data_IF_478980621257
#
_entry.id   IF_478980621257
#
_cell.length_a   1.000
_cell.length_b   1.000
_cell.length_c   1.000
_cell.angle_alpha   90.00
_cell.angle_beta   90.00
_cell.angle_gamma   90.00
#
_symmetry.space_group_name_H-M   'P 1'
#
loop_
_entity.id
_entity.type
_entity.pdbx_description
1 polymer ?
#
# COMPACT_ATOMS: atom_id res chain seq x y z
N UNK A 1 -39.75 -10.97 52.98
CA UNK A 1 -38.76 -12.06 51.99
C UNK A 1 -37.99 -11.35 51.01
N UNK A 2 -36.53 -10.79 51.42
CA UNK A 2 -35.49 -10.44 50.31
C UNK A 2 -35.27 -11.24 49.69
N UNK A 3 -35.21 -11.15 48.56
CA UNK A 3 -34.62 -11.98 47.62
C UNK A 3 -33.15 -11.89 47.59
N UNK A 4 -31.76 -12.31 47.46
CA UNK A 4 -30.75 -12.09 47.23
C UNK A 4 -30.60 -11.50 45.98
N UNK A 5 -30.08 -10.76 45.46
CA UNK A 5 -29.51 -10.06 44.27
C UNK A 5 -28.37 -11.36 42.63
N UNK A 6 -28.92 -11.58 41.82
CA UNK A 6 -28.35 -12.98 40.92
C UNK A 6 -26.60 -12.63 41.37
N UNK A 7 -25.92 -13.09 42.06
CA UNK A 7 -24.86 -13.55 42.05
C UNK A 7 -24.04 -13.20 40.51
N UNK A 8 -23.74 -12.67 39.88
CA UNK A 8 -23.27 -12.25 38.38
C UNK A 8 -21.92 -12.62 39.29
N UNK A 9 -21.51 -14.24 38.40
CA UNK A 9 -20.64 -15.06 38.74
C UNK A 9 -19.39 -13.91 38.04
N UNK A 10 -18.06 -13.72 39.07
CA UNK A 10 -17.46 -13.05 38.27
C UNK A 10 -16.52 -13.92 37.59
N UNK A 11 -15.59 -13.56 36.41
CA UNK A 11 -15.31 -14.17 35.17
C UNK A 11 -13.59 -14.13 35.94
N UNK A 12 -13.33 -15.73 35.94
CA UNK A 12 -11.54 -16.18 36.35
C UNK A 12 -11.00 -14.96 35.76
N UNK A 13 -10.06 -14.11 36.50
CA UNK A 13 -9.10 -13.41 35.98
C UNK A 13 -7.73 -14.08 34.98
N UNK A 14 -7.65 -15.36 35.47
CA UNK A 14 -6.99 -16.05 34.50
C UNK A 14 -7.85 -15.90 32.77
N UNK A 15 -9.04 -16.52 32.51
CA UNK A 15 -10.07 -15.95 31.47
C UNK A 15 -9.94 -15.16 30.91
N UNK A 16 -9.82 -13.70 31.72
CA UNK A 16 -9.83 -12.28 31.39
C UNK A 16 -8.39 -12.06 30.43
N UNK A 17 -7.50 -12.31 31.14
CA UNK A 17 -6.22 -12.21 30.50
C UNK A 17 -6.05 -12.89 29.40
N UNK A 18 -6.39 -14.18 29.11
CA UNK A 18 -6.58 -14.89 27.96
C UNK A 18 -6.97 -14.06 26.93
N UNK A 19 -7.89 -13.89 27.21
CA UNK A 19 -9.45 -13.59 26.11
C UNK A 19 -8.52 -11.67 25.28
N UNK A 20 -8.07 -11.15 26.58
CA UNK A 20 -7.91 -9.77 26.16
C UNK A 20 -6.21 -10.05 25.67
N UNK A 21 -5.13 -11.18 25.95
CA UNK A 21 -4.09 -11.49 24.72
C UNK A 21 -4.96 -12.03 22.89
N UNK A 22 -5.57 -12.87 23.23
CA UNK A 22 -6.37 -13.19 21.71
C UNK A 22 -6.84 -12.03 21.32
N UNK A 23 -8.02 -11.03 21.87
CA UNK A 23 -8.30 -9.73 21.33
C UNK A 23 -7.06 -8.88 20.73
N UNK A 24 -6.44 -8.90 21.56
CA UNK A 24 -5.19 -7.86 20.76
C UNK A 24 -4.16 -8.51 20.19
N UNK A 25 -4.16 -9.35 19.81
CA UNK A 25 -4.01 -10.44 18.59
C UNK A 25 -4.45 -10.00 17.27
N UNK A 26 -5.71 -10.42 17.24
CA UNK A 26 -7.25 -10.11 16.17
C UNK A 26 -6.64 -8.62 15.71
N UNK A 27 -6.92 -7.71 16.70
CA UNK A 27 -6.47 -6.45 16.42
C UNK A 27 -5.14 -6.08 16.19
N UNK A 28 -3.98 -6.79 16.46
CA UNK A 28 -2.96 -6.35 15.40
C UNK A 28 -2.99 -6.84 14.00
N UNK A 29 -3.95 -8.16 14.01
CA UNK A 29 -4.05 -8.75 12.48
C UNK A 29 -4.56 -7.67 11.52
N UNK A 30 -5.82 -7.29 12.21
CA UNK A 30 -6.70 -6.37 11.80
C UNK A 30 -6.07 -4.72 10.70
N UNK A 31 -5.24 -4.40 12.39
CA UNK A 31 -4.30 -3.38 11.77
C UNK A 31 -3.55 -3.69 10.32
N UNK A 32 -2.49 -4.71 10.91
CA UNK A 32 -1.45 -5.09 9.52
C UNK A 32 -2.24 -5.28 8.35
N UNK A 33 -3.50 -6.22 8.50
CA UNK A 33 -4.10 -5.93 7.04
C UNK A 33 -4.72 -4.78 6.58
N UNK A 34 -4.86 -3.99 7.41
CA UNK A 34 -5.55 -2.90 6.83
C UNK A 34 -4.86 -1.91 6.70
N UNK A 35 -3.20 -1.24 7.12
CA UNK A 35 -2.76 -0.81 6.87
C UNK A 35 -1.85 -1.13 5.75
N UNK A 36 -1.73 -2.58 5.01
CA UNK A 36 -1.31 -2.97 3.69
C UNK A 36 -2.19 -2.73 2.88
N UNK A 37 -3.50 -2.82 3.27
CA UNK A 37 -4.21 -2.83 1.67
C UNK A 37 -4.37 -1.46 1.89
N UNK A 38 -4.16 -0.32 2.45
CA UNK A 38 -4.22 1.35 2.52
C UNK A 38 -2.72 1.47 1.71
N UNK A 39 -2.19 1.14 1.93
CA UNK A 39 -0.42 1.36 1.49
C UNK A 39 0.07 0.41 0.10
N UNK A 40 -1.00 -0.51 -0.18
CA UNK A 40 -0.92 -0.89 -1.37
C UNK A 40 -1.61 0.13 -2.38
N UNK A 41 -2.94 0.42 -2.39
CA UNK A 41 -3.88 1.31 -2.89
C UNK A 41 -3.75 2.66 -3.10
N UNK A 42 -2.86 3.04 -1.89
CA UNK A 42 -2.24 4.74 -2.24
C UNK A 42 -0.87 4.77 -2.77
N UNK A 43 -0.13 3.87 -2.76
CA UNK A 43 1.24 4.15 -3.80
C UNK A 43 1.29 4.92 -4.93
N UNK A 44 0.30 4.33 -6.31
CA UNK A 44 0.68 5.39 -7.51
C UNK A 44 0.13 6.59 -7.56
N UNK A 45 -0.92 6.66 -6.53
CA UNK A 45 -1.45 8.11 -6.37
C UNK A 45 -1.04 8.88 -5.45
N UNK A 46 -0.26 8.56 -4.43
CA UNK A 46 1.04 9.87 -4.18
C UNK A 46 1.58 10.06 -4.76
N UNK A 47 2.59 8.64 -5.19
CA UNK A 47 3.85 9.02 -6.27
C UNK A 47 3.70 9.90 -7.33
N UNK A 48 2.60 9.83 -7.75
CA UNK A 48 2.03 10.93 -9.02
C UNK A 48 1.96 12.16 -8.39
N UNK A 49 0.82 12.10 -7.53
CA UNK A 49 0.99 13.57 -6.69
C UNK A 49 2.40 14.56 -6.41
N UNK A 50 3.22 13.68 -5.84
CA UNK A 50 4.61 13.73 -5.41
C UNK A 50 5.43 14.54 -6.84
N UNK A 51 5.41 13.63 -7.91
CA UNK A 51 5.89 14.18 -9.04
C UNK A 51 5.30 15.32 -9.52
N UNK A 52 4.18 15.00 -9.45
CA UNK A 52 3.52 16.79 -9.81
C UNK A 52 3.97 17.91 -9.46
N UNK A 53 4.51 18.13 -7.96
CA UNK A 53 4.45 18.88 -7.14
C UNK A 53 5.94 19.34 -7.14
N UNK A 54 6.93 18.25 -7.10
CA UNK A 54 8.24 18.36 -6.89
C UNK A 54 9.46 17.47 -7.80
N UNK A 55 8.75 17.03 -8.80
CA UNK A 55 9.49 15.90 -10.16
C UNK A 55 9.82 17.05 -10.96
N UNK A 56 11.12 16.74 -11.70
CA UNK A 56 11.73 17.40 -12.59
C UNK A 56 11.48 16.62 -13.81
N UNK A 57 11.64 17.38 -15.04
CA UNK A 57 11.16 16.92 -16.44
C UNK A 57 12.65 16.60 -17.07
N UNK A 58 12.28 15.39 -17.54
CA UNK A 58 13.11 14.73 -18.56
C UNK A 58 12.62 14.14 -19.92
N UNK A 59 13.21 13.39 -20.69
CA UNK A 59 12.66 13.35 -22.39
C UNK A 59 13.24 11.71 -22.55
N UNK A 60 12.17 10.74 -22.46
CA UNK A 60 12.62 9.40 -22.76
C UNK A 60 13.79 9.58 -24.31
N UNK A 61 14.57 8.78 -24.21
CA UNK A 61 15.20 8.51 -25.18
C UNK A 61 15.23 7.25 -25.30
N UNK A 62 15.33 6.32 -24.63
CA UNK A 62 14.81 4.78 -25.05
C UNK A 62 13.84 4.08 -23.88
N UNK A 63 13.32 2.98 -24.20
CA UNK A 63 12.59 2.02 -23.63
C UNK A 63 12.68 0.48 -23.60
N UNK A 64 12.20 -0.37 -22.78
CA UNK A 64 12.27 -1.51 -22.75
C UNK A 64 11.11 -2.37 -21.54
N UNK A 65 10.14 -3.23 -22.42
CA UNK A 65 9.26 -3.61 -21.47
C UNK A 65 10.08 -5.14 -20.71
N UNK A 66 9.40 -5.56 -19.82
CA UNK A 66 9.43 -6.44 -18.97
C UNK A 66 7.83 -7.15 -18.86
N UNK A 67 7.69 -8.43 -19.68
CA UNK A 67 6.56 -9.16 -19.09
C UNK A 67 7.01 -10.45 -18.48
N UNK A 68 5.80 -11.10 -17.95
CA UNK A 68 5.59 -12.27 -17.00
C UNK A 68 4.64 -12.49 -16.68
N UNK A 69 4.60 -14.21 -16.56
CA UNK A 69 3.14 -14.51 -16.04
C UNK A 69 3.22 -14.88 -14.65
N UNK A 70 1.83 -13.97 -14.08
CA UNK A 70 1.76 -14.66 -12.79
C UNK A 70 0.54 -14.72 -12.69
N UNK A 71 0.19 -16.17 -11.88
CA UNK A 71 -1.19 -16.58 -11.82
C UNK A 71 -1.98 -16.36 -12.49
N UNK A 72 -1.71 -16.82 -13.43
CA UNK A 72 -2.29 -17.17 -15.11
C UNK A 72 -2.92 -15.88 -15.93
N UNK A 73 -2.22 -14.34 -14.98
CA UNK A 73 -2.35 -13.00 -15.53
C UNK A 73 -0.57 -12.79 -15.87
N UNK A 74 -0.77 -11.58 -17.48
CA UNK A 74 0.47 -11.28 -17.65
C UNK A 74 0.65 -9.80 -16.99
N UNK A 75 1.39 -9.50 -16.68
CA UNK A 75 2.09 -8.82 -16.00
C UNK A 75 3.13 -8.19 -17.00
N UNK A 76 3.63 -6.95 -16.93
CA UNK A 76 4.60 -5.93 -17.63
C UNK A 76 4.80 -5.04 -17.01
N UNK A 77 5.95 -4.42 -16.95
CA UNK A 77 6.73 -3.18 -16.48
C UNK A 77 7.68 -2.48 -17.57
N UNK A 78 7.46 -1.18 -17.32
CA UNK A 78 8.20 -0.25 -18.70
C UNK A 78 9.73 -0.01 -17.88
N UNK A 79 10.52 -0.26 -18.42
CA UNK A 79 11.98 0.23 -18.37
C UNK A 79 12.20 1.67 -19.05
N UNK A 80 12.22 2.87 -18.53
CA UNK A 80 12.48 4.17 -19.23
C UNK A 80 14.42 4.48 -19.27
N UNK A 81 14.61 4.64 -20.24
CA UNK A 81 15.90 5.77 -20.45
C UNK A 81 15.72 6.71 -21.08
N UNK A 82 15.65 7.70 -20.03
CA UNK A 82 15.47 9.28 -20.17
C UNK A 82 17.08 10.08 -19.59
N UNK A 83 16.78 11.39 -20.20
CA UNK A 83 17.57 12.47 -20.17
C UNK A 83 16.95 13.59 -19.09
N UNK A 84 17.78 13.54 -18.06
CA UNK A 84 17.34 14.94 -17.17
C UNK A 84 17.52 16.40 -17.80
N UNK A 85 16.81 17.56 -17.12
CA UNK A 85 17.51 19.04 -17.54
C UNK A 85 18.48 19.36 -17.03
N UNK A 86 19.20 18.24 -16.23
CA UNK A 86 20.89 18.04 -16.33
C UNK A 86 21.61 17.56 -17.05
N UNK A 87 21.01 17.09 -18.19
CA UNK A 87 22.08 16.03 -19.29
C UNK A 87 21.99 14.94 -18.61
N UNK A 88 22.14 14.47 -17.13
CA UNK A 88 22.51 13.06 -17.40
C UNK A 88 21.21 11.93 -17.98
N UNK A 89 21.92 10.96 -17.86
CA UNK A 89 20.79 9.63 -18.36
C UNK A 89 20.79 8.84 -17.67
N UNK A 90 19.28 8.83 -16.98
CA UNK A 90 18.79 7.83 -16.03
C UNK A 90 17.93 6.97 -16.45
N UNK A 91 17.68 5.29 -15.63
CA UNK A 91 17.35 4.83 -15.88
C UNK A 91 16.35 3.95 -14.76
N UNK A 92 15.00 3.91 -14.88
CA UNK A 92 14.07 3.59 -14.30
C UNK A 92 13.07 3.05 -14.38
N UNK A 93 12.67 1.89 -13.45
CA UNK A 93 11.04 1.28 -14.04
C UNK A 93 9.79 2.37 -13.82
N UNK A 94 8.76 1.63 -14.37
CA UNK A 94 7.41 2.12 -14.03
C UNK A 94 6.45 1.26 -14.29
N UNK A 95 5.55 1.07 -13.31
CA UNK A 95 4.74 -0.16 -13.06
C UNK A 95 3.35 0.28 -14.38
N UNK A 96 3.06 1.56 -14.44
CA UNK A 96 1.98 2.30 -15.25
C UNK A 96 2.58 2.00 -17.15
N UNK A 97 1.59 1.05 -17.55
CA UNK A 97 1.48 0.98 -18.76
C UNK A 97 0.35 1.81 -19.96
N UNK A 98 0.88 2.96 -20.76
CA UNK A 98 -0.03 3.38 -21.78
C UNK A 98 -0.44 2.99 -22.84
N UNK A 99 -1.97 2.66 -22.74
CA UNK A 99 -2.40 2.10 -23.39
C UNK A 99 -2.52 1.72 -24.69
N UNK A 100 -1.20 2.28 -25.50
CA UNK A 100 -0.79 1.89 -26.60
C UNK A 100 0.66 1.37 -27.08
N UNK A 101 1.07 1.15 -25.53
CA UNK A 101 2.11 0.02 -25.59
C UNK A 101 1.02 -1.82 -25.35
N UNK A 102 1.36 -2.43 -26.26
CA UNK A 102 0.72 -3.66 -26.25
C UNK A 102 1.79 -4.68 -26.32
N UNK A 103 1.33 -5.60 -25.34
CA UNK A 103 2.09 -6.78 -25.10
C UNK A 103 2.38 -7.73 -25.87
N UNK A 104 3.81 -8.11 -26.53
CA UNK A 104 4.31 -9.25 -26.79
C UNK A 104 3.92 -10.55 -26.07
N UNK A 105 4.21 -11.08 -26.37
CA UNK A 105 3.75 -12.93 -25.51
C UNK A 105 5.06 -13.88 -25.08
N UNK A 106 6.17 -12.77 -25.25
CA UNK A 106 7.35 -12.94 -25.02
C UNK A 106 7.40 -12.50 -23.22
N UNK A 107 8.25 -13.57 -22.32
CA UNK A 107 8.71 -13.33 -20.96
C UNK A 107 9.83 -12.79 -21.02
N UNK A 108 9.96 -12.16 -20.47
CA UNK A 108 11.44 -11.45 -20.68
C UNK A 108 11.44 -10.17 -20.61
N UNK A 109 12.79 -9.56 -20.62
CA UNK A 109 13.49 -8.34 -21.44
C UNK A 109 12.76 -8.46 -22.71
N UNK A 110 12.36 -7.12 -23.37
CA UNK A 110 12.16 -6.89 -24.75
C UNK A 110 12.15 -5.66 -25.42
N UNK A 111 13.52 -5.52 -26.52
CA UNK A 111 13.85 -3.59 -26.54
C UNK A 111 12.71 -3.42 -27.72
N UNK A 112 12.81 -4.25 -28.60
CA UNK A 112 11.41 -3.99 -29.60
C UNK A 112 10.47 -4.19 -29.34
N UNK A 113 9.22 -3.43 -28.93
CA UNK A 113 7.69 -3.76 -29.02
C UNK A 113 6.81 -2.39 -29.51
N UNK A 114 5.83 -2.89 -29.96
CA UNK A 114 4.57 -2.26 -30.32
C UNK A 114 4.18 -1.06 -29.09
N UNK A 115 4.43 0.23 -29.40
CA UNK A 115 4.57 1.53 -28.62
C UNK A 115 5.18 2.11 -28.68
N UNK A 116 6.70 1.36 -28.61
CA UNK A 116 7.89 2.18 -28.72
C UNK A 116 8.57 3.20 -29.17
N UNK A 117 8.03 3.65 -30.39
CA UNK A 117 8.18 4.96 -31.05
C UNK A 117 6.99 5.82 -30.74
N UNK A 118 6.11 6.13 -29.94
CA UNK A 118 5.40 6.96 -29.49
C UNK A 118 5.92 7.11 -27.60
N UNK A 119 6.44 6.59 -27.18
CA UNK A 119 7.56 6.55 -25.67
C UNK A 119 8.87 7.49 -26.26
N UNK A 120 9.67 7.11 -27.05
CA UNK A 120 10.78 7.71 -27.58
C UNK A 120 10.30 9.82 -27.88
N UNK A 121 11.11 10.23 -27.16
CA UNK A 121 10.94 11.86 -26.84
C UNK A 121 9.62 12.36 -26.01
N UNK A 122 9.06 11.28 -25.79
CA UNK A 122 8.03 11.87 -25.08
C UNK A 122 8.79 12.92 -23.52
N UNK A 123 7.63 13.91 -22.62
CA UNK A 123 8.11 14.60 -21.73
C UNK A 123 7.89 13.29 -20.55
N UNK A 124 8.46 12.79 -19.56
CA UNK A 124 8.99 12.14 -17.95
C UNK A 124 9.02 13.33 -17.20
N UNK A 125 8.08 13.34 -16.31
CA UNK A 125 8.58 13.86 -14.46
C UNK A 125 8.99 12.67 -13.91
N UNK A 126 10.05 12.91 -13.11
CA UNK A 126 11.12 12.04 -12.45
C UNK A 126 11.49 12.93 -11.21
N UNK A 127 11.67 11.61 -9.86
CA UNK A 127 12.48 12.19 -8.92
C UNK A 127 13.71 11.17 -8.60
N UNK A 128 14.66 12.24 -7.92
CA UNK A 128 16.11 11.52 -8.05
C UNK A 128 16.07 10.82 -7.04
N UNK A 129 16.39 9.46 -6.84
CA UNK A 129 16.51 8.14 -5.50
C UNK A 129 16.61 7.21 -6.21
N UNK A 130 17.10 6.51 -5.29
CA UNK A 130 17.94 5.01 -5.66
C UNK A 130 16.83 3.79 -5.26
N UNK A 131 15.88 3.41 -6.50
CA UNK A 131 16.04 3.39 -8.17
C UNK A 131 15.35 5.25 -8.26
N UNK A 132 15.32 5.84 -8.69
CA UNK A 132 14.27 7.01 -9.24
C UNK A 132 13.28 6.59 -9.84
N UNK A 133 12.37 7.74 -8.94
CA UNK A 133 10.49 7.59 -9.70
C UNK A 133 10.81 8.11 -10.57
N UNK A 134 10.09 8.08 -11.95
CA UNK A 134 9.55 8.37 -13.18
C UNK A 134 8.20 7.90 -14.01
N UNK A 135 7.27 8.70 -14.34
CA UNK A 135 6.32 8.55 -15.40
C UNK A 135 6.10 9.59 -16.14
N UNK A 136 5.37 9.37 -17.01
CA UNK A 136 4.87 9.84 -18.32
C UNK A 136 4.18 11.16 -17.92
N UNK A 137 4.58 12.55 -18.47
CA UNK A 137 3.93 13.61 -18.11
C UNK A 137 2.38 13.67 -18.56
N UNK A 138 2.02 12.91 -19.20
CA UNK A 138 0.40 12.85 -19.79
C UNK A 138 0.04 11.74 -18.78
N UNK A 139 0.19 10.75 -18.30
CA UNK A 139 -0.42 10.22 -17.77
C UNK A 139 -0.41 10.60 -15.96
N UNK A 140 0.49 11.26 -15.58
CA UNK A 140 0.25 12.10 -14.42
C UNK A 140 -1.14 12.14 -13.67
N UNK A 141 -1.35 13.41 -14.58
CA UNK A 141 -2.78 14.02 -14.24
C UNK A 141 -3.88 12.54 -14.03
N UNK A 142 -4.25 11.92 -14.66
CA UNK A 142 -4.90 10.70 -14.70
C UNK A 142 -4.94 9.70 -13.22
N UNK A 143 -3.13 9.41 -12.73
CA UNK A 143 -2.89 8.88 -11.52
C UNK A 143 -2.58 9.43 -10.53
N UNK A 144 -2.83 10.87 -10.51
CA UNK A 144 -2.89 11.94 -9.19
C UNK A 144 -4.63 11.93 -9.18
N UNK A 145 -5.39 11.67 -9.87
CA UNK A 145 -6.57 12.65 -9.86
C UNK A 145 -7.27 11.03 -9.84
N UNK A 146 -6.48 9.74 -9.46
CA UNK A 146 -7.11 8.59 -8.98
C UNK A 146 -7.99 8.77 -7.50
N UNK A 147 -9.19 8.38 -7.44
CA UNK A 147 -10.07 8.34 -6.52
C UNK A 147 -9.75 7.46 -5.29
N UNK A 148 -10.33 7.48 -4.31
CA UNK A 148 -10.22 6.34 -3.11
C UNK A 148 -11.18 5.53 -3.92
N UNK A 149 -10.55 4.33 -4.11
CA UNK A 149 -11.42 3.12 -4.54
C UNK A 149 -12.05 2.44 -3.14
N UNK A 150 -12.41 1.38 -3.38
CA UNK A 150 -13.22 0.47 -2.62
C UNK A 150 -12.16 -0.12 -1.61
N UNK A 151 -10.81 -0.96 -2.10
CA UNK A 151 -9.74 -1.35 -0.89
C UNK A 151 -9.11 -0.10 -0.43
N UNK A 152 -9.48 1.57 -0.40
CA UNK A 152 -9.21 2.22 0.47
C UNK A 152 -9.84 2.32 1.29
N UNK A 153 -11.25 2.26 0.86
CA UNK A 153 -12.12 2.17 2.61
C UNK A 153 -12.16 0.83 3.55
N UNK A 154 -12.54 0.20 2.87
CA UNK A 154 -11.98 -1.58 3.34
C UNK A 154 -11.00 -1.59 4.14
N UNK A 155 -9.55 -1.16 3.68
CA UNK A 155 -8.85 -0.81 4.61
C UNK A 155 -8.82 -0.09 5.61
N UNK A 156 -9.74 1.13 5.53
CA UNK A 156 -9.82 2.32 6.67
C UNK A 156 -10.72 1.37 7.47
N UNK A 157 -11.69 0.91 7.07
CA UNK A 157 -12.65 0.29 7.80
C UNK A 157 -11.74 -1.17 8.66
N UNK A 158 -10.97 -1.62 8.67
CA UNK A 158 -9.83 -2.93 9.01
C UNK A 158 -8.98 -2.00 10.10
N UNK A 159 -8.48 -0.50 9.60
CA UNK A 159 -7.92 0.25 10.85
C UNK A 159 -8.56 0.57 11.97
N UNK A 160 -9.44 0.75 11.45
CA UNK A 160 -10.48 1.56 12.86
C UNK A 160 -11.29 0.29 13.70
N UNK A 161 -11.54 -0.58 13.20
CA UNK A 161 -12.22 -1.85 14.00
C UNK A 161 -10.79 -2.48 14.44
N UNK A 162 -9.93 -2.56 13.84
CA UNK A 162 -8.28 -2.99 14.88
C UNK A 162 -7.95 -2.34 15.93
N UNK A 163 -8.16 -0.70 15.81
CA UNK A 163 -8.02 0.86 16.95
C UNK A 163 -8.83 -0.07 17.86
N UNK A 164 -9.93 0.19 17.64
CA UNK A 164 -11.40 -0.27 18.46
C UNK A 164 -11.10 -1.60 19.21
N UNK A 165 -10.47 -2.10 19.02
CA UNK A 165 -10.52 -3.57 19.49
C UNK A 165 -9.08 -3.15 20.50
N UNK A 166 -7.57 -3.14 19.67
CA UNK A 166 -7.13 -2.78 20.47
C UNK A 166 -7.32 -1.61 21.88
N UNK A 167 -8.02 -0.61 22.11
CA UNK A 167 -8.35 -0.09 22.91
C UNK A 167 -9.28 -0.80 24.24
N UNK A 168 -10.19 -1.88 23.01
CA UNK A 168 -10.75 -2.67 24.06
C UNK A 168 -9.92 -3.75 25.27
N UNK A 169 -9.00 -4.29 24.55
CA UNK A 169 -8.20 -5.18 24.89
C UNK A 169 -6.91 -4.42 26.05
N UNK A 170 -6.83 -3.26 25.50
CA UNK A 170 -5.90 -2.75 26.78
C UNK A 170 -6.44 -2.31 27.97
N UNK A 171 -8.22 -1.67 27.61
CA UNK A 171 -8.82 -1.78 28.81
C UNK A 171 -9.01 -2.92 29.91
N UNK A 172 -9.66 -3.43 28.76
CA UNK A 172 -9.76 -5.12 30.09
C UNK A 172 -8.28 -5.67 30.52
N UNK A 173 -7.30 -5.65 30.02
CA UNK A 173 -5.96 -6.08 30.49
C UNK A 173 -5.43 -4.80 31.49
N UNK A 174 -5.77 -4.10 31.63
CA UNK A 174 -5.47 -3.01 32.78
C UNK A 174 -6.44 -2.98 34.09
N UNK A 175 -7.70 -3.82 33.65
CA UNK A 175 -8.57 -3.90 34.69
C UNK A 175 -7.82 -5.26 35.49
N UNK A 176 -7.88 -6.00 34.49
CA UNK A 176 -7.14 -7.48 35.38
C UNK A 176 -5.89 -7.46 35.90
N UNK A 177 -4.92 -6.21 35.44
CA UNK A 177 -3.67 -6.26 36.07
C UNK A 177 -4.43 -6.07 37.32
N UNK A 178 -4.90 -4.67 37.41
CA UNK A 178 -5.20 -4.23 38.83
C UNK A 178 -5.78 -5.23 39.45
N UNK A 179 -7.06 -6.07 39.17
CA UNK A 179 -7.46 -6.88 40.02
C UNK A 179 -6.56 -8.00 40.73
N UNK A 180 -5.36 -8.50 39.62
CA UNK A 180 -4.92 -8.83 40.29
C UNK A 180 -3.59 -8.49 41.21
N UNK A 181 -3.46 -7.40 41.60
CA UNK A 181 -2.47 -6.43 42.09
C UNK A 181 -3.42 -6.57 43.39
N UNK A 182 -4.48 -6.66 43.82
CA UNK A 182 -4.91 -6.77 44.72
C UNK A 182 -5.55 -7.66 45.44
N UNK A 183 -5.66 -8.79 44.72
CA UNK A 183 -5.50 -10.13 45.44
C UNK A 183 -3.91 -10.71 46.04
N UNK A 184 -2.85 -9.82 45.98
CA UNK A 184 -1.08 -9.67 46.43
C UNK A 184 -1.46 -9.02 47.42
N UNK A 185 -1.79 -8.22 47.73
CA UNK A 185 -1.72 -7.16 48.87
C UNK A 185 -2.56 -7.88 50.24
#
# INVERSE_FOLDING_TARGET
MTVPPPATAALPSRTLRTASIVVLAFAAVFLLFGLSMLGAALGPGLEARELVASGQSGTVTDARVHSWSADQQMHSSLELTFTGTDGEQLVAETDHRPEYVRGQSVTGWADEFQGKEQLIGRPVTYLLGDPPTVELTSELPALASGGWGFPHFLGLAFVVIGCGAAVGGLISLHRARRRMALERS
#
